data_IF_989489245998
#
_entry.id   IF_989489245998
#
_cell.length_a   1.000
_cell.length_b   1.000
_cell.length_c   1.000
_cell.angle_alpha   90.00
_cell.angle_beta   90.00
_cell.angle_gamma   90.00
#
_symmetry.space_group_name_H-M   'P 1'
#
loop_
_entity.id
_entity.type
_entity.pdbx_description
1 polymer ?
#
# COMPACT_ATOMS: atom_id res chain seq x y z
N UNK A 1 -9.44 34.02 -3.93
CA UNK A 1 -9.87 32.98 -3.55
C UNK A 1 -9.61 32.22 -4.66
N UNK A 2 -8.43 30.69 -4.73
CA UNK A 2 -7.92 30.11 -5.52
C UNK A 2 -8.99 29.86 -6.73
N UNK A 3 -8.53 29.59 -8.07
CA UNK A 3 -9.68 29.41 -9.15
C UNK A 3 -10.00 27.85 -9.18
N UNK A 4 -8.91 26.91 -8.64
CA UNK A 4 -9.22 25.22 -8.38
C UNK A 4 -9.98 25.15 -7.13
N UNK A 5 -9.66 25.85 -6.31
CA UNK A 5 -10.86 25.64 -5.15
C UNK A 5 -12.11 25.55 -5.58
N UNK A 6 -12.38 27.15 -5.96
CA UNK A 6 -13.58 27.65 -6.46
C UNK A 6 -14.51 26.64 -7.21
N UNK A 7 -13.33 26.19 -8.42
CA UNK A 7 -14.19 24.64 -9.33
C UNK A 7 -14.25 24.02 -8.25
N UNK A 8 -13.73 23.07 -7.57
CA UNK A 8 -13.61 21.89 -6.72
C UNK A 8 -14.87 22.30 -5.95
N UNK A 9 -15.31 23.41 -5.22
CA UNK A 9 -16.32 23.77 -4.63
C UNK A 9 -18.31 24.04 -5.75
N UNK A 10 -17.84 24.41 -6.48
CA UNK A 10 -18.80 24.38 -7.48
C UNK A 10 -19.32 22.63 -7.90
N UNK A 11 -17.91 22.65 -8.07
CA UNK A 11 -18.27 20.77 -8.90
C UNK A 11 -19.22 20.03 -7.55
N UNK A 12 -18.83 19.87 -6.24
CA UNK A 12 -19.35 19.09 -5.25
C UNK A 12 -20.63 20.04 -4.90
N UNK A 13 -20.87 21.04 -4.83
CA UNK A 13 -22.59 21.29 -4.98
C UNK A 13 -23.42 21.42 -6.20
N UNK A 14 -22.94 21.20 -7.28
CA UNK A 14 -23.73 20.98 -8.52
C UNK A 14 -23.75 19.35 -8.88
N UNK A 15 -23.18 19.14 -8.59
CA UNK A 15 -23.34 17.23 -8.67
C UNK A 15 -23.75 16.67 -7.05
N UNK A 16 -23.83 17.53 -5.98
CA UNK A 16 -24.45 17.21 -4.80
C UNK A 16 -23.63 15.76 -4.00
N UNK A 17 -22.69 16.06 -3.99
CA UNK A 17 -21.61 15.08 -3.72
C UNK A 17 -20.40 15.55 -2.75
N UNK A 18 -20.23 14.43 -1.65
CA UNK A 18 -18.78 15.17 -0.76
C UNK A 18 -17.60 14.79 -1.96
N UNK A 19 -16.58 15.73 -1.86
CA UNK A 19 -15.41 15.76 -2.99
C UNK A 19 -13.99 15.98 -2.24
N UNK A 20 -13.57 14.41 -2.13
CA UNK A 20 -12.24 14.79 -1.82
C UNK A 20 -11.29 14.82 -2.57
N UNK A 21 -9.62 15.93 -2.37
CA UNK A 21 -9.21 16.20 -3.05
C UNK A 21 -7.88 16.66 -3.14
N UNK A 22 -7.03 15.85 -3.90
CA UNK A 22 -5.62 16.66 -3.16
C UNK A 22 -4.81 17.72 -3.89
N UNK A 23 -4.12 18.63 -3.80
CA UNK A 23 -3.59 19.95 -4.21
C UNK A 23 -1.92 20.37 -3.22
N UNK A 24 -1.71 21.24 -3.76
CA UNK A 24 -0.66 21.75 -3.27
C UNK A 24 -1.04 22.90 -2.95
N UNK A 25 -0.98 23.17 -1.40
CA UNK A 25 -0.92 24.24 -0.85
C UNK A 25 0.13 24.86 -0.37
N UNK A 26 0.31 26.51 -1.14
CA UNK A 26 1.54 27.50 -0.55
C UNK A 26 0.88 28.35 0.56
N UNK A 27 1.06 28.58 1.41
CA UNK A 27 1.27 29.27 2.82
C UNK A 27 2.41 30.40 3.12
N UNK A 28 2.44 31.75 3.02
CA UNK A 28 3.24 32.32 3.73
C UNK A 28 3.77 32.05 4.82
N UNK A 29 5.83 31.90 4.56
CA UNK A 29 6.01 31.90 6.25
C UNK A 29 5.82 32.80 7.06
N UNK A 30 5.83 32.50 8.67
CA UNK A 30 5.76 32.59 9.56
C UNK A 30 7.46 33.51 10.02
N UNK A 31 7.31 34.79 10.69
CA UNK A 31 8.76 35.43 10.85
C UNK A 31 9.49 34.12 11.72
N UNK A 32 10.69 33.89 11.56
CA UNK A 32 11.74 33.33 12.08
C UNK A 32 11.59 31.57 11.94
N UNK A 33 10.62 30.71 11.23
CA UNK A 33 10.66 29.73 10.77
C UNK A 33 11.47 29.40 9.27
N UNK A 34 12.65 28.28 9.50
CA UNK A 34 13.07 27.87 8.16
C UNK A 34 12.08 28.23 7.13
N UNK A 35 12.05 29.03 5.52
CA UNK A 35 11.69 28.67 4.44
C UNK A 35 12.41 29.03 3.16
N UNK A 36 11.44 28.72 2.25
CA UNK A 36 12.51 29.00 0.81
C UNK A 36 11.99 30.19 0.47
N UNK A 37 12.93 30.38 -0.41
CA UNK A 37 13.57 31.93 -0.87
C UNK A 37 12.54 32.66 -1.76
N UNK A 38 11.21 31.97 -2.12
CA UNK A 38 9.89 32.53 -2.38
C UNK A 38 9.27 33.13 -1.07
N UNK A 39 9.20 32.77 0.26
CA UNK A 39 8.50 33.15 0.91
C UNK A 39 7.35 31.99 1.26
N UNK A 40 7.64 30.99 0.87
CA UNK A 40 5.85 30.45 1.11
C UNK A 40 6.72 28.67 1.57
N UNK A 41 5.85 28.07 2.28
CA UNK A 41 5.81 27.24 2.56
C UNK A 41 4.98 26.17 1.41
N UNK A 42 5.37 25.23 0.94
CA UNK A 42 4.66 24.29 0.08
C UNK A 42 4.03 22.89 1.17
N UNK A 43 2.47 22.83 1.01
CA UNK A 43 2.71 21.86 1.73
C UNK A 43 0.99 20.67 0.74
N UNK A 44 1.57 19.16 0.55
CA UNK A 44 0.85 18.26 -0.19
C UNK A 44 -1.05 18.29 0.56
N UNK A 45 -1.78 18.53 0.27
CA UNK A 45 -2.95 18.84 1.27
C UNK A 45 -4.01 18.54 0.77
N UNK A 46 -4.84 17.41 1.35
CA UNK A 46 -5.88 17.16 1.44
C UNK A 46 -7.07 18.23 1.64
N UNK A 47 -8.08 18.45 0.91
CA UNK A 47 -9.08 19.21 0.87
C UNK A 47 -10.78 18.10 0.59
N UNK A 48 -11.26 18.40 1.76
CA UNK A 48 -13.02 18.04 1.56
C UNK A 48 -13.89 19.15 1.67
N UNK A 49 -14.83 18.89 -0.12
CA UNK A 49 -16.09 19.70 0.08
C UNK A 49 -16.78 18.73 0.58
N UNK A 50 -18.51 19.51 1.22
CA UNK A 50 -19.77 18.74 1.44
C UNK A 50 -20.63 18.99 0.21
N UNK A 51 -21.77 18.85 0.28
CA UNK A 51 -22.72 18.68 -1.07
C UNK A 51 -23.47 19.90 -1.69
N UNK A 52 -23.33 21.11 -0.17
CA UNK A 52 -23.51 22.33 -0.57
C UNK A 52 -22.27 23.53 -1.09
N UNK A 53 -20.92 22.52 -1.31
CA UNK A 53 -19.76 23.38 -1.07
C UNK A 53 -19.08 23.67 -0.61
N UNK A 54 -19.03 23.74 0.53
CA UNK A 54 -18.46 24.35 1.52
C UNK A 54 -17.24 23.54 2.11
N UNK A 55 -16.41 23.49 2.65
CA UNK A 55 -14.55 23.38 2.91
C UNK A 55 -15.10 22.62 4.13
N UNK A 56 -15.36 21.65 4.56
CA UNK A 56 -15.07 20.75 5.57
C UNK A 56 -14.40 20.29 6.43
N UNK A 57 -13.45 19.82 5.91
CA UNK A 57 -11.91 19.09 6.61
C UNK A 57 -10.66 19.77 5.09
N UNK A 58 -9.56 19.69 6.20
CA UNK A 58 -8.32 20.16 5.30
C UNK A 58 -7.01 19.42 5.91
N UNK A 59 -6.51 18.51 5.29
CA UNK A 59 -5.22 17.89 6.25
C UNK A 59 -4.28 17.80 5.35
N UNK A 60 -2.78 18.06 5.52
CA UNK A 60 -1.97 18.04 5.27
C UNK A 60 -0.94 16.75 5.36
N UNK A 61 -0.65 15.95 4.28
CA UNK A 61 0.29 14.93 4.34
C UNK A 61 1.43 14.75 5.95
N UNK A 62 1.42 14.00 6.30
CA UNK A 62 2.62 14.19 7.11
C UNK A 62 3.58 13.14 7.32
N UNK A 63 3.62 11.85 6.54
CA UNK A 63 4.87 11.02 6.50
C UNK A 63 4.67 10.96 4.83
N UNK A 64 6.31 11.27 4.78
CA UNK A 64 6.37 11.77 2.72
C UNK A 64 7.16 10.80 2.36
N UNK A 65 7.53 10.37 1.22
CA UNK A 65 8.50 9.74 0.44
C UNK A 65 9.00 10.68 -0.39
N UNK A 66 10.43 11.05 -0.23
CA UNK A 66 11.81 11.56 -0.99
C UNK A 66 10.86 12.90 -1.87
N UNK A 67 10.42 13.64 -1.06
CA UNK A 67 9.04 14.58 -1.81
C UNK A 67 9.76 15.85 -1.19
N UNK A 68 11.11 16.19 -1.86
CA UNK A 68 11.87 17.20 -1.49
C UNK A 68 11.57 18.63 -1.78
N UNK A 69 10.42 18.74 -2.49
CA UNK A 69 9.56 20.56 -2.93
C UNK A 69 8.63 20.29 -1.89
N UNK A 70 8.36 19.81 -1.41
CA UNK A 70 7.25 19.79 -0.25
C UNK A 70 7.50 19.89 1.33
N UNK A 71 6.67 21.25 1.77
CA UNK A 71 7.23 21.28 3.03
C UNK A 71 6.60 20.03 4.17
N UNK A 72 7.12 19.64 5.35
CA UNK A 72 6.46 18.47 6.03
C UNK A 72 5.92 19.51 7.45
N UNK A 73 4.66 19.24 7.76
CA UNK A 73 3.92 20.32 8.65
C UNK A 73 4.78 19.93 10.00
N UNK A 74 4.90 20.85 10.79
CA UNK A 74 5.91 20.68 12.38
C UNK A 74 5.17 20.03 12.94
N UNK A 75 3.44 20.04 13.07
CA UNK A 75 2.76 19.09 14.07
C UNK A 75 1.91 17.79 13.33
N UNK A 76 1.38 17.30 13.55
CA UNK A 76 0.67 15.71 12.58
C UNK A 76 -0.78 17.13 13.55
N UNK A 77 -1.64 17.11 12.37
CA UNK A 77 -2.83 17.88 11.87
C UNK A 77 -3.66 16.48 11.23
N UNK A 78 -4.67 15.94 12.07
CA UNK A 78 -5.41 14.61 11.73
C UNK A 78 -6.73 15.51 11.77
N UNK A 79 -7.32 15.17 10.09
CA UNK A 79 -8.66 15.79 9.52
C UNK A 79 -9.82 14.57 9.63
N UNK A 80 -10.96 15.21 9.86
CA UNK A 80 -12.10 14.07 9.45
C UNK A 80 -13.58 14.97 9.27
N UNK A 81 -14.34 14.37 8.55
CA UNK A 81 -14.95 14.88 8.03
C UNK A 81 -16.57 13.92 8.50
N UNK A 82 -17.54 14.73 8.74
CA UNK A 82 -18.83 13.78 9.10
C UNK A 82 -19.70 13.72 7.86
N UNK A 83 -20.58 13.34 7.60
CA UNK A 83 -21.70 12.97 6.48
C UNK A 83 -22.65 12.93 7.64
N UNK A 84 -23.80 13.46 6.75
CA UNK A 84 -25.23 13.74 7.38
C UNK A 84 -25.75 12.21 8.06
N UNK A 85 -24.98 11.22 7.62
CA UNK A 85 -25.80 9.60 8.19
C UNK A 85 -24.91 9.60 9.47
N UNK A 86 -24.46 10.41 9.87
CA UNK A 86 -23.48 10.62 11.13
C UNK A 86 -22.27 9.44 11.12
N UNK A 87 -21.83 9.72 9.48
CA UNK A 87 -20.38 8.60 9.69
C UNK A 87 -19.47 9.70 9.96
N UNK A 88 -18.03 8.94 10.55
CA UNK A 88 -17.08 10.12 10.37
C UNK A 88 -15.81 9.73 9.65
N UNK A 89 -15.07 10.37 8.61
CA UNK A 89 -14.36 9.76 7.92
C UNK A 89 -13.29 10.11 8.08
N UNK A 90 -11.67 9.68 8.53
CA UNK A 90 -10.72 9.85 8.24
C UNK A 90 -9.90 9.83 6.84
N UNK A 91 -8.72 11.23 6.97
CA UNK A 91 -8.54 11.43 6.06
C UNK A 91 -7.00 11.28 5.57
N UNK A 92 -6.40 10.47 4.88
CA UNK A 92 -4.92 9.73 4.68
C UNK A 92 -4.52 10.51 3.00
N UNK A 93 -3.13 10.07 3.07
CA UNK A 93 -2.75 10.75 1.45
C UNK A 93 -1.06 9.87 1.44
N UNK A 94 -1.95 8.90 0.56
CA UNK A 94 -0.44 7.57 0.36
C UNK A 94 0.10 7.35 1.10
N UNK A 95 1.56 7.58 1.56
CA UNK A 95 2.68 7.12 2.03
C UNK A 95 1.96 6.45 4.03
N UNK A 96 0.85 7.45 3.90
CA UNK A 96 0.28 7.49 5.63
C UNK A 96 0.03 5.99 5.79
N UNK A 97 -0.68 5.48 4.57
CA UNK A 97 -1.16 4.06 5.55
C UNK A 97 -0.12 3.14 5.68
N UNK A 98 0.79 3.42 5.70
CA UNK A 98 2.41 2.65 6.08
C UNK A 98 3.10 3.06 7.28
N UNK A 99 2.31 4.00 8.16
CA UNK A 99 2.69 4.66 9.27
C UNK A 99 1.70 4.36 10.56
N UNK A 100 1.95 4.14 11.72
CA UNK A 100 1.48 4.23 12.84
C UNK A 100 0.30 5.71 13.35
N UNK A 101 0.81 6.64 12.84
CA UNK A 101 0.09 7.96 12.69
C UNK A 101 -0.09 8.70 11.32
N UNK A 102 -0.78 8.69 10.73
CA UNK A 102 -1.96 9.33 11.67
C UNK A 102 -3.08 8.27 11.70
N UNK A 103 -2.94 7.24 11.46
CA UNK A 103 -3.92 5.76 11.62
C UNK A 103 -4.04 5.88 13.32
N UNK A 104 -3.48 5.64 14.16
CA UNK A 104 -3.65 5.45 15.30
C UNK A 104 -4.19 6.42 16.61
N UNK A 105 -4.35 7.49 15.41
CA UNK A 105 -4.75 9.03 16.59
C UNK A 105 -6.42 9.17 15.93
N UNK A 106 -6.56 8.50 14.72
CA UNK A 106 -7.89 7.93 14.22
C UNK A 106 -9.13 7.10 14.69
N UNK A 107 -8.13 5.92 14.69
CA UNK A 107 -8.43 4.75 15.21
C UNK A 107 -8.91 5.20 17.19
N UNK A 108 -7.86 5.69 17.68
CA UNK A 108 -8.31 5.96 19.33
C UNK A 108 -9.75 6.74 19.39
N UNK A 109 -10.05 7.97 18.37
CA UNK A 109 -11.07 8.82 18.54
C UNK A 109 -11.94 8.02 17.97
N UNK A 110 -12.33 6.85 17.87
CA UNK A 110 -13.26 6.19 17.03
C UNK A 110 -13.37 5.91 15.62
N UNK A 111 -12.61 6.41 15.12
CA UNK A 111 -13.33 6.75 13.44
C UNK A 111 -12.89 4.96 12.54
N UNK A 112 -13.54 4.86 11.94
CA UNK A 112 -13.19 3.63 11.15
C UNK A 112 -13.67 3.95 9.86
N UNK A 113 -13.74 4.76 9.02
CA UNK A 113 -14.10 5.17 7.24
C UNK A 113 -12.91 5.73 7.21
N UNK A 114 -12.35 6.04 6.60
CA UNK A 114 -10.82 6.21 5.51
C UNK A 114 -11.09 6.57 4.32
N UNK A 115 -10.84 7.69 3.71
CA UNK A 115 -10.04 7.60 2.52
C UNK A 115 -9.24 8.30 2.49
N UNK A 116 -8.13 7.72 1.64
CA UNK A 116 -7.00 7.86 0.79
C UNK A 116 -6.75 7.99 -0.49
N UNK A 117 -6.27 9.34 -0.24
CA UNK A 117 -5.48 9.69 -1.98
C UNK A 117 -4.30 9.68 -1.94
N UNK A 118 -3.97 8.69 -3.12
CA UNK A 118 -2.69 8.11 -3.55
C UNK A 118 -1.94 8.72 -4.07
N UNK A 119 -0.72 9.20 -4.42
CA UNK A 119 0.61 9.40 -5.52
C UNK A 119 1.47 8.30 -5.60
N UNK A 120 1.03 7.06 -5.25
CA UNK A 120 1.68 5.19 -4.65
C UNK A 120 2.20 5.01 -6.18
N UNK A 121 3.63 5.24 -6.29
CA UNK A 121 4.23 3.67 -7.52
C UNK A 121 4.03 2.51 -6.87
N UNK A 122 4.18 1.66 -8.12
CA UNK A 122 4.36 0.23 -7.13
C UNK A 122 5.20 0.16 -7.71
N UNK A 123 6.03 -0.76 -6.51
CA UNK A 123 7.06 -1.65 -5.94
C UNK A 123 7.24 -2.69 -6.44
N UNK A 124 7.23 -3.24 -7.00
CA UNK A 124 7.16 -4.94 -6.81
C UNK A 124 8.55 -5.75 -5.94
N UNK A 125 8.11 -6.87 -5.16
CA UNK A 125 6.84 -7.02 -5.08
C UNK A 125 5.86 -6.86 -3.71
N UNK A 126 6.79 -5.78 -3.13
CA UNK A 126 6.66 -5.41 -1.95
C UNK A 126 5.36 -3.98 -1.36
N UNK A 127 5.60 -3.36 -2.42
CA UNK A 127 5.26 -1.86 -2.32
C UNK A 127 4.03 -1.65 -3.64
N UNK A 128 3.34 -2.62 -3.70
CA UNK A 128 2.15 -2.26 -4.44
C UNK A 128 1.20 -2.25 -4.17
N UNK A 129 0.37 -1.03 -4.55
CA UNK A 129 -0.36 -0.06 -3.64
C UNK A 129 -2.15 -1.21 -3.33
N UNK A 130 -2.15 -1.78 -4.51
CA UNK A 130 -3.64 -2.59 -3.84
C UNK A 130 -2.99 -3.99 -2.59
N UNK A 131 -1.86 -4.50 -2.92
CA UNK A 131 -1.45 -5.27 -1.43
C UNK A 131 -1.34 -4.34 -0.33
N UNK A 132 -0.61 -3.46 -0.50
CA UNK A 132 -0.45 -2.18 0.90
C UNK A 132 -1.88 -1.95 1.05
N UNK A 133 -2.89 -1.39 0.40
CA UNK A 133 -4.36 -0.93 0.65
C UNK A 133 -4.96 -2.33 1.60
N UNK A 134 -4.74 -3.26 1.19
CA UNK A 134 -5.30 -4.37 1.81
C UNK A 134 -4.99 -4.90 2.65
N UNK A 135 -3.38 -4.72 3.00
CA UNK A 135 -2.61 -5.36 4.32
C UNK A 135 -3.07 -4.21 5.49
N UNK A 136 -3.07 -3.04 5.19
CA UNK A 136 -3.48 -1.85 6.30
C UNK A 136 -4.65 -2.31 6.82
N UNK A 137 -5.76 -3.04 5.46
CA UNK A 137 -6.95 -3.26 6.53
C UNK A 137 -7.33 -4.61 6.78
N UNK A 138 -6.18 -5.33 6.40
CA UNK A 138 -6.35 -6.38 6.89
C UNK A 138 -5.87 -6.59 8.39
N UNK A 139 -4.45 -5.55 9.29
CA UNK A 139 -4.16 -5.15 10.09
C UNK A 139 -4.90 -4.69 11.09
N UNK A 140 -5.88 -4.40 10.41
CA UNK A 140 -7.05 -3.21 11.74
C UNK A 140 -8.37 -4.46 11.23
N UNK A 141 -8.83 -5.67 10.45
CA UNK A 141 -10.09 -6.27 10.86
C UNK A 141 -10.55 -6.10 11.96
N UNK A 142 -9.83 -6.41 13.07
CA UNK A 142 -10.63 -6.09 14.22
C UNK A 142 -11.47 -5.38 14.77
N UNK A 143 -10.96 -4.16 13.97
CA UNK A 143 -11.04 -3.14 14.12
C UNK A 143 -12.58 -2.42 13.17
N UNK A 144 -13.40 -3.31 12.33
CA UNK A 144 -14.14 -3.48 11.24
C UNK A 144 -14.07 -1.92 10.68
N UNK A 145 -12.89 -1.64 9.77
CA UNK A 145 -12.84 -0.61 9.26
C UNK A 145 -12.88 -0.39 7.60
N UNK A 146 -13.26 0.74 7.14
CA UNK A 146 -13.19 0.57 5.79
C UNK A 146 -12.38 1.69 5.25
N UNK A 147 -11.95 1.39 3.93
CA UNK A 147 -10.64 2.09 3.03
C UNK A 147 -11.27 2.07 1.35
N UNK A 148 -11.17 3.49 1.64
CA UNK A 148 -11.64 4.07 0.02
C UNK A 148 -10.37 4.39 -0.65
N UNK A 149 -9.50 4.06 -1.25
CA UNK A 149 -8.19 4.38 -1.81
C UNK A 149 -8.67 4.84 -3.53
N UNK A 150 -7.79 5.92 -3.48
CA UNK A 150 -7.91 6.93 -5.17
C UNK A 150 -6.29 6.97 -5.25
N UNK A 151 -5.66 6.09 -6.32
CA UNK A 151 -4.87 6.32 -6.91
C UNK A 151 -4.45 7.42 -7.53
N UNK A 152 -3.67 7.86 -8.01
CA UNK A 152 -2.85 8.73 -9.32
C UNK A 152 -2.70 7.84 -10.46
N UNK A 153 -3.11 7.77 -11.21
CA UNK A 153 -3.48 7.20 -12.75
C UNK A 153 -2.19 7.89 -14.01
N UNK A 154 -1.45 6.67 -13.82
CA UNK A 154 -0.41 7.03 -14.85
C UNK A 154 0.91 5.79 -14.70
N UNK A 155 0.31 5.29 -15.19
CA UNK A 155 0.56 3.38 -15.57
C UNK A 155 1.97 3.43 -16.25
N UNK A 156 2.67 4.43 -17.18
CA UNK A 156 3.86 4.44 -17.58
C UNK A 156 4.86 4.57 -16.31
N UNK A 157 4.47 5.42 -15.67
CA UNK A 157 5.33 5.55 -14.40
C UNK A 157 5.06 4.93 -13.09
N UNK A 158 4.28 4.09 -13.07
CA UNK A 158 3.45 2.93 -11.98
C UNK A 158 3.02 3.30 -11.13
N UNK A 159 2.38 4.76 -11.10
CA UNK A 159 1.39 5.09 -10.26
C UNK A 159 0.07 4.27 -11.14
N UNK A 160 -0.40 3.22 -9.93
CA UNK A 160 -2.03 2.76 -10.07
C UNK A 160 -2.37 2.23 -9.05
N UNK A 161 -3.49 2.03 -8.56
CA UNK A 161 -4.15 1.03 -7.97
C UNK A 161 -5.63 1.66 -7.23
N UNK A 162 -6.55 1.46 -7.54
CA UNK A 162 -7.76 2.40 -6.39
C UNK A 162 -8.69 1.15 -5.81
N UNK A 163 -8.88 0.93 -4.89
CA UNK A 163 -9.54 0.32 -3.71
C UNK A 163 -10.55 0.52 -3.11
N UNK A 164 -12.01 -0.44 -3.17
CA UNK A 164 -12.70 -0.37 -1.98
C UNK A 164 -13.00 -1.26 -1.13
N UNK A 165 -12.32 -1.38 -0.09
CA UNK A 165 -12.25 -2.30 0.68
C UNK A 165 -13.37 -1.80 2.21
N UNK A 166 -14.45 -2.98 1.83
CA UNK A 166 -15.46 -2.83 3.50
C UNK A 166 -14.94 -3.66 4.32
N UNK A 167 -15.48 -3.51 5.89
CA UNK A 167 -15.27 -3.97 6.79
C UNK A 167 -15.10 -5.65 7.07
N UNK A 168 -16.11 -6.15 6.03
CA UNK A 168 -15.80 -7.36 5.69
C UNK A 168 -14.66 -8.23 5.05
N UNK A 169 -13.83 -7.16 4.54
CA UNK A 169 -12.47 -7.53 4.13
C UNK A 169 -13.01 -7.66 2.36
N UNK A 170 -14.41 -7.84 2.05
CA UNK A 170 -14.83 -7.50 1.00
C UNK A 170 -13.87 -6.67 -0.04
N UNK A 171 -13.84 -6.76 -1.19
CA UNK A 171 -13.33 -5.72 -1.40
C UNK A 171 -13.50 -5.21 -3.11
N UNK A 172 -13.37 -4.72 -3.59
CA UNK A 172 -13.54 -3.56 -5.21
C UNK A 172 -12.07 -3.06 -5.49
N UNK A 173 -11.26 -4.22 -6.27
CA UNK A 173 -9.80 -3.31 -6.57
C UNK A 173 -9.57 -2.83 -7.91
N UNK A 174 -8.75 -2.27 -8.40
CA UNK A 174 -8.69 -1.96 -9.92
C UNK A 174 -7.25 -1.30 -10.17
N UNK A 175 -6.73 -2.45 -11.47
CA UNK A 175 -5.59 -1.36 -12.02
C UNK A 175 -6.20 -1.22 -13.17
N UNK A 176 -5.81 -0.11 -13.86
CA UNK A 176 -6.70 0.55 -15.04
C UNK A 176 -5.81 0.71 -15.77
N UNK A 177 -6.15 0.61 -17.84
CA UNK A 177 -4.73 1.37 -18.32
C UNK A 177 -5.54 1.86 -19.64
N UNK A 178 -5.31 2.76 -20.41
CA UNK A 178 -5.99 3.01 -21.41
C UNK A 178 -5.59 4.68 -21.97
N UNK A 179 -5.83 4.98 -23.03
CA UNK A 179 -5.42 6.15 -24.03
C UNK A 179 -5.94 7.36 -23.29
N UNK A 180 -7.02 7.10 -22.73
CA UNK A 180 -7.57 8.36 -21.99
C UNK A 180 -8.10 7.87 -20.41
N UNK A 181 -7.81 6.92 -20.15
CA UNK A 181 -7.94 6.20 -18.96
C UNK A 181 -7.94 6.54 -17.62
N UNK A 182 -9.42 6.99 -16.95
CA UNK A 182 -9.43 7.04 -15.79
C UNK A 182 -10.41 5.65 -15.05
N UNK A 183 -10.25 4.92 -14.66
CA UNK A 183 -10.67 4.04 -13.90
C UNK A 183 -11.39 4.87 -12.52
N UNK A 184 -13.08 4.51 -12.65
CA UNK A 184 -14.41 4.82 -11.37
C UNK A 184 -14.75 3.70 -11.23
N UNK A 185 -14.38 3.65 -9.71
CA UNK A 185 -15.05 2.37 -9.06
C UNK A 185 -16.23 2.68 -8.65
N UNK A 186 -17.33 2.35 -8.58
CA UNK A 186 -18.76 2.85 -8.03
C UNK A 186 -19.67 1.31 -7.33
N UNK A 187 -19.65 2.22 -6.35
CA UNK A 187 -20.87 0.84 -5.50
C UNK A 187 -21.94 0.95 -5.34
N UNK A 188 -23.27 0.78 -5.24
CA UNK A 188 -24.01 0.73 -4.17
C UNK A 188 -23.76 0.64 -2.56
N UNK A 189 -25.22 1.67 -1.79
CA UNK A 189 -24.66 1.66 -0.06
C UNK A 189 -25.35 -0.19 0.38
N UNK A 190 -25.67 -0.86 -0.34
CA UNK A 190 -26.18 -1.89 -0.14
C UNK A 190 -25.38 -3.16 -0.34
N UNK A 191 -24.47 -2.70 -1.01
CA UNK A 191 -23.14 -3.73 -1.61
C UNK A 191 -22.35 -4.54 -0.15
N UNK A 192 -22.85 -3.67 0.94
CA UNK A 192 -22.01 -4.18 2.32
C UNK A 192 -22.20 -5.73 2.47
N UNK A 193 -22.98 -6.34 1.66
CA UNK A 193 -23.55 -7.81 2.17
C UNK A 193 -22.62 -8.74 1.16
N UNK A 194 -21.90 -8.02 -0.18
CA UNK A 194 -21.24 -8.90 -1.38
C UNK A 194 -20.05 -9.23 0.09
N UNK A 195 -19.62 -10.83 0.16
CA UNK A 195 -18.52 -11.54 0.55
C UNK A 195 -17.51 -11.54 -0.31
N UNK A 196 -17.43 -11.21 -1.58
CA UNK A 196 -16.21 -11.32 -2.68
C UNK A 196 -15.46 -10.49 -2.79
N UNK A 197 -14.15 -10.58 -3.25
CA UNK A 197 -13.08 -9.52 -3.30
C UNK A 197 -13.61 -9.82 -5.13
N UNK A 198 -13.57 -8.51 -5.49
CA UNK A 198 -13.30 -8.56 -6.74
C UNK A 198 -12.08 -7.08 -7.84
N UNK A 199 -11.64 -8.29 -7.97
CA UNK A 199 -10.47 -7.54 -8.87
C UNK A 199 -11.07 -7.50 -10.56
N UNK A 200 -11.20 -5.92 -10.84
CA UNK A 200 -11.34 -5.68 -12.05
C UNK A 200 -9.96 -5.27 -12.60
N UNK A 201 -9.21 -6.03 -13.27
CA UNK A 201 -7.85 -5.30 -14.30
C UNK A 201 -8.24 -5.13 -15.63
N UNK A 202 -8.48 -3.90 -15.91
CA UNK A 202 -8.23 -3.08 -17.37
C UNK A 202 -7.07 -3.02 -17.81
N UNK A 203 -6.32 -3.84 -17.69
CA UNK A 203 -4.80 -3.51 -18.40
C UNK A 203 -4.46 -4.28 -19.39
N UNK A 204 -4.18 -2.93 -20.46
CA UNK A 204 -4.22 -3.64 -22.19
C UNK A 204 -2.92 -2.73 -22.41
N UNK A 205 -1.62 -3.57 -22.06
CA UNK A 205 -0.72 -3.67 -22.27
C UNK A 205 0.12 -3.83 -21.30
N UNK A 206 2.00 -3.44 -21.09
CA UNK A 206 3.22 -3.60 -19.64
C UNK A 206 2.65 -2.44 -19.08
N UNK A 207 2.34 -2.36 -17.93
CA UNK A 207 2.25 -1.87 -16.65
C UNK A 207 3.94 -1.58 -16.10
N UNK A 208 4.50 -0.43 -15.81
CA UNK A 208 5.50 -0.69 -15.31
C UNK A 208 5.70 -0.54 -13.90
N UNK A 209 6.26 -1.09 -13.87
CA UNK A 209 6.29 -1.29 -12.18
C UNK A 209 8.25 -1.01 -11.58
N UNK A 210 7.91 0.07 -10.55
CA UNK A 210 9.43 0.03 -10.10
C UNK A 210 9.90 -1.58 -9.63
N UNK A 211 11.24 -2.00 -8.88
CA UNK A 211 11.39 -3.63 -8.44
C UNK A 211 12.44 -3.43 -7.24
N UNK A 212 12.33 -3.99 -6.81
CA UNK A 212 12.84 -4.46 -5.53
C UNK A 212 14.51 -4.36 -5.67
N UNK A 213 15.38 -4.09 -5.14
CA UNK A 213 16.76 -4.31 -5.16
C UNK A 213 17.11 -5.44 -4.12
N UNK A 214 16.96 -7.08 -4.48
CA UNK A 214 17.29 -8.09 -3.51
C UNK A 214 18.71 -8.19 -3.14
N UNK A 215 19.89 -7.58 -3.94
CA UNK A 215 21.10 -7.64 -2.93
C UNK A 215 21.22 -7.74 -1.45
N UNK A 216 21.21 -6.57 -0.79
CA UNK A 216 21.00 -6.97 0.87
C UNK A 216 19.93 -7.89 1.08
N UNK A 217 19.08 -8.40 0.57
CA UNK A 217 18.72 -9.45 1.19
C UNK A 217 19.42 -10.84 1.18
N UNK A 218 18.74 -11.34 2.62
CA UNK A 218 19.40 -12.59 2.91
C UNK A 218 18.21 -13.64 1.83
N UNK A 219 18.61 -14.76 1.19
CA UNK A 219 17.41 -15.72 0.87
C UNK A 219 18.30 -17.13 0.74
N UNK A 220 17.22 -17.86 0.35
CA UNK A 220 17.34 -19.22 0.51
C UNK A 220 16.54 -19.58 -1.15
N UNK A 221 17.24 -20.82 -1.81
CA UNK A 221 15.99 -21.11 -2.46
C UNK A 221 15.11 -22.52 -1.59
N UNK A 222 13.80 -21.72 -2.48
CA UNK A 222 12.69 -22.81 -1.85
C UNK A 222 12.53 -24.04 -2.85
N UNK A 223 13.20 -25.49 -1.99
CA UNK A 223 12.61 -26.83 -3.01
C UNK A 223 11.46 -27.29 -3.15
N UNK A 224 11.33 -27.73 -4.60
CA UNK A 224 10.39 -28.59 -5.07
C UNK A 224 9.91 -29.55 -3.90
N UNK A 225 8.51 -29.49 -3.23
CA UNK A 225 8.04 -30.59 -2.76
C UNK A 225 7.18 -30.93 -2.81
N UNK A 226 6.58 -32.15 -3.22
CA UNK A 226 4.92 -32.05 -4.01
C UNK A 226 4.21 -33.21 -2.76
N UNK A 227 5.42 -34.19 -1.54
CA UNK A 227 5.12 -35.27 -1.54
C UNK A 227 5.12 -35.57 0.68
N UNK A 228 5.92 -33.97 0.91
CA UNK A 228 6.36 -33.74 1.94
C UNK A 228 5.70 -32.54 2.37
N UNK A 229 5.39 -31.82 3.81
CA UNK A 229 5.48 -30.73 4.46
C UNK A 229 6.88 -30.50 4.26
N UNK A 230 7.22 -29.45 4.49
CA UNK A 230 9.12 -29.18 4.37
C UNK A 230 8.96 -27.87 4.97
N UNK A 231 10.31 -27.14 6.05
CA UNK A 231 10.90 -26.19 6.57
C UNK A 231 11.80 -25.75 6.10
N UNK A 232 11.82 -24.77 5.81
CA UNK A 232 13.40 -24.00 4.92
C UNK A 232 13.10 -22.38 5.78
N UNK A 233 14.58 -21.93 6.31
CA UNK A 233 14.86 -20.51 7.22
C UNK A 233 15.65 -20.06 6.85
N UNK A 234 15.70 -18.78 6.72
CA UNK A 234 16.92 -17.88 6.02
C UNK A 234 16.85 -16.23 7.09
N UNK A 235 17.89 -15.92 7.60
CA UNK A 235 18.22 -14.93 8.83
C UNK A 235 19.10 -13.58 8.11
N UNK A 236 18.43 -12.05 8.29
CA UNK A 236 19.81 -10.96 7.68
C UNK A 236 20.30 -10.52 9.12
N UNK A 237 21.29 -10.56 8.86
CA UNK A 237 21.89 -9.23 10.01
C UNK A 237 22.46 -10.08 11.24
N UNK A 238 23.17 -11.34 10.71
CA UNK A 238 23.62 -12.08 12.01
C UNK A 238 22.93 -12.70 12.99
N UNK A 239 21.55 -13.63 11.97
CA UNK A 239 20.91 -14.03 12.93
C UNK A 239 19.67 -13.15 13.60
N UNK A 240 19.71 -11.88 13.19
CA UNK A 240 19.15 -10.89 14.18
C UNK A 240 17.64 -11.26 14.26
N UNK A 241 17.13 -11.26 12.47
CA UNK A 241 16.12 -11.25 11.52
C UNK A 241 15.82 -12.11 10.85
N UNK A 242 15.27 -13.49 10.97
CA UNK A 242 14.93 -14.63 11.12
C UNK A 242 13.52 -14.84 10.35
N UNK A 243 13.45 -15.31 9.18
CA UNK A 243 11.86 -15.81 8.38
C UNK A 243 11.95 -17.50 8.47
N UNK A 244 11.17 -17.89 8.42
CA UNK A 244 10.90 -19.63 8.30
C UNK A 244 9.56 -19.82 7.47
N UNK A 245 9.72 -20.39 6.71
CA UNK A 245 8.82 -21.17 5.73
C UNK A 245 8.06 -22.77 5.84
N UNK A 246 7.35 -22.91 6.34
CA UNK A 246 6.82 -24.12 6.49
C UNK A 246 5.48 -24.26 5.13
N UNK A 247 5.72 -24.90 4.70
CA UNK A 247 4.71 -25.31 3.04
C UNK A 247 5.15 -26.94 2.17
N UNK A 248 4.02 -27.06 1.45
CA UNK A 248 3.80 -27.96 0.59
C UNK A 248 3.49 -27.20 -0.29
N UNK A 249 4.51 -27.49 -1.86
CA UNK A 249 4.11 -26.95 -2.98
C UNK A 249 4.07 -28.07 -3.89
N UNK A 250 3.44 -28.35 -4.79
CA UNK A 250 3.11 -28.67 -5.79
C UNK A 250 3.60 -27.96 -7.46
N UNK A 251 3.93 -28.09 -8.33
CA UNK A 251 4.15 -27.62 -9.47
C UNK A 251 3.75 -28.62 -10.72
N UNK A 252 3.59 -28.13 -11.63
CA UNK A 252 2.79 -28.40 -13.26
C UNK A 252 4.37 -29.00 -13.90
N UNK A 253 5.38 -27.67 -13.65
CA UNK A 253 6.94 -27.59 -14.23
C UNK A 253 7.79 -27.00 -13.71
N UNK A 254 9.08 -27.14 -14.16
CA UNK A 254 10.30 -26.79 -14.16
C UNK A 254 10.60 -25.11 -13.59
N UNK A 255 9.97 -24.39 -14.28
CA UNK A 255 10.42 -22.76 -14.95
C UNK A 255 10.34 -21.93 -13.92
N UNK A 256 9.33 -22.04 -12.90
CA UNK A 256 8.93 -20.93 -11.89
C UNK A 256 9.72 -21.37 -10.33
N UNK A 257 10.62 -20.70 -10.09
CA UNK A 257 11.18 -20.80 -9.25
C UNK A 257 10.73 -19.96 -7.92
N UNK A 258 11.05 -20.19 -6.26
CA UNK A 258 10.61 -19.26 -5.33
C UNK A 258 11.57 -18.88 -4.37
N UNK A 259 12.04 -17.58 -3.95
CA UNK A 259 13.39 -17.63 -2.87
C UNK A 259 12.10 -17.55 -1.39
N UNK A 260 12.55 -17.99 -0.42
CA UNK A 260 12.66 -17.14 0.65
C UNK A 260 13.59 -15.92 1.53
N UNK A 261 13.36 -15.04 1.77
CA UNK A 261 13.77 -14.10 1.62
C UNK A 261 13.48 -12.99 3.03
N UNK A 262 14.80 -12.67 3.38
CA UNK A 262 14.63 -11.64 5.02
C UNK A 262 15.25 -10.49 4.88
N UNK A 263 14.76 -9.49 4.95
CA UNK A 263 15.47 -8.01 5.18
C UNK A 263 15.14 -7.36 6.28
N UNK A 264 16.43 -6.89 6.75
CA UNK A 264 16.40 -5.74 7.88
C UNK A 264 16.69 -4.84 7.46
N UNK A 265 16.35 -3.36 7.46
CA UNK A 265 17.13 -2.17 7.04
C UNK A 265 16.35 -1.28 5.97
N UNK A 266 16.96 -0.38 5.36
CA UNK A 266 16.44 0.52 4.44
C UNK A 266 16.65 0.06 3.51
N UNK A 267 15.34 -0.35 2.62
CA UNK A 267 14.78 -0.75 1.25
C UNK A 267 15.43 0.47 0.30
N UNK A 268 15.91 -0.28 -0.77
CA UNK A 268 15.86 0.21 -2.15
C UNK A 268 15.74 -0.26 -3.35
N UNK A 269 14.93 0.62 -4.28
CA UNK A 269 14.76 -0.13 -5.72
C UNK A 269 16.46 -0.07 -6.57
N UNK A 270 15.70 -0.86 -7.51
CA UNK A 270 16.99 -1.25 -8.18
C UNK A 270 17.37 0.16 -9.11
N UNK A 271 16.87 1.16 -8.90
CA UNK A 271 17.82 2.41 -9.66
C UNK A 271 18.67 3.10 -8.55
N UNK A 272 18.60 2.48 -7.29
CA UNK A 272 19.63 2.88 -6.40
C UNK A 272 18.36 3.92 -5.47
N UNK A 273 17.37 4.08 -5.54
CA UNK A 273 16.41 4.96 -4.51
C UNK A 273 16.56 4.48 -3.17
N UNK A 274 16.92 4.97 -1.84
CA UNK A 274 16.40 4.68 -1.11
C UNK A 274 15.03 4.76 -0.26
N UNK A 275 14.29 3.55 -0.20
CA UNK A 275 12.75 4.39 -0.19
C UNK A 275 12.88 4.37 1.60
N UNK A 276 12.30 2.90 2.51
CA UNK A 276 12.24 3.23 3.90
C UNK A 276 12.95 2.63 4.75
N UNK A 277 13.05 2.40 5.78
CA UNK A 277 13.56 1.37 7.06
C UNK A 277 12.18 0.42 6.83
N UNK A 278 12.46 -0.70 6.69
CA UNK A 278 11.50 -1.90 6.84
C UNK A 278 12.12 -3.69 7.19
N UNK A 279 11.42 -4.29 7.81
CA UNK A 279 11.54 -5.47 8.24
C UNK A 279 10.54 -6.55 7.46
N UNK A 280 11.52 -7.34 6.46
CA UNK A 280 10.41 -8.20 5.42
C UNK A 280 10.85 -9.66 5.58
N UNK A 281 10.26 -10.21 5.60
CA UNK A 281 9.63 -11.80 5.65
C UNK A 281 8.50 -12.24 4.49
N UNK A 282 9.74 -12.73 3.01
CA UNK A 282 9.00 -12.69 2.24
C UNK A 282 9.12 -14.37 1.19
N UNK A 283 8.15 -14.82 1.06
CA UNK A 283 8.27 -16.11 -0.73
C UNK A 283 8.15 -14.69 -1.66
N UNK A 284 8.88 -15.12 -3.01
CA UNK A 284 8.85 -14.33 -3.40
C UNK A 284 9.03 -15.21 -4.99
N UNK A 285 8.22 -15.03 -6.14
CA UNK A 285 8.42 -15.50 -7.12
C UNK A 285 9.71 -14.91 -8.13
N UNK A 286 10.17 -16.24 -9.30
CA UNK A 286 12.07 -16.01 -9.66
C UNK A 286 11.84 -16.58 -10.86
N UNK A 287 12.87 -15.46 -11.95
CA UNK A 287 12.51 -16.39 -12.98
C UNK A 287 13.85 -17.38 -13.23
N UNK A 288 14.51 -17.47 -12.58
CA UNK A 288 15.61 -18.13 -12.03
C UNK A 288 15.54 -18.64 -10.35
N UNK A 289 16.66 -19.20 -10.43
CA UNK A 289 16.92 -19.79 -8.62
C UNK A 289 17.95 -18.77 -8.35
N UNK A 290 18.51 -17.79 -9.22
CA UNK A 290 19.10 -16.61 -8.08
C UNK A 290 18.29 -15.42 -7.81
N UNK A 291 18.47 -14.66 -6.51
CA UNK A 291 17.56 -13.79 -5.98
C UNK A 291 17.25 -12.48 -6.95
N UNK A 292 18.45 -12.34 -7.68
CA UNK A 292 18.65 -11.12 -8.29
C UNK A 292 17.11 -11.08 -9.11
N UNK A 293 16.55 -12.63 -9.73
CA UNK A 293 15.91 -12.47 -10.87
C UNK A 293 14.30 -12.35 -10.03
N UNK A 294 13.69 -12.03 -8.79
CA UNK A 294 13.14 -12.13 -8.32
C UNK A 294 12.77 -10.85 -8.50
N UNK A 295 10.80 -10.77 -8.33
CA UNK A 295 10.06 -9.80 -8.09
C UNK A 295 10.40 -9.02 -9.52
N UNK A 296 10.40 -9.20 -10.59
CA UNK A 296 10.58 -8.74 -11.79
C UNK A 296 9.16 -9.20 -12.21
N UNK A 297 8.54 -8.41 -13.28
CA UNK A 297 7.34 -8.70 -13.47
C UNK A 297 7.17 -9.91 -14.46
N UNK A 298 6.54 -10.78 -13.95
CA UNK A 298 6.12 -12.28 -14.63
C UNK A 298 5.46 -12.15 -16.01
N UNK A 299 4.89 -10.98 -16.59
CA UNK A 299 4.28 -10.35 -17.24
C UNK A 299 5.05 -11.15 -18.93
N UNK A 300 6.37 -11.35 -18.74
CA UNK A 300 7.33 -11.76 -19.54
C UNK A 300 7.66 -13.32 -19.75
N UNK A 301 7.11 -14.19 -19.23
CA UNK A 301 7.04 -15.37 -19.24
C UNK A 301 5.47 -16.21 -19.53
N UNK A 302 5.03 -16.19 -20.37
CA UNK A 302 4.15 -17.32 -20.49
C UNK A 302 4.28 -18.84 -19.77
N UNK A 303 4.31 -18.43 -18.60
CA UNK A 303 3.73 -19.75 -17.83
C UNK A 303 2.49 -20.12 -17.93
N UNK A 304 2.58 -20.93 -18.78
CA UNK A 304 1.26 -21.97 -18.81
C UNK A 304 1.37 -23.15 -17.74
N UNK A 305 1.90 -22.87 -16.88
CA UNK A 305 2.11 -23.64 -15.54
C UNK A 305 1.96 -22.99 -14.61
N UNK A 306 1.43 -23.94 -13.55
CA UNK A 306 0.68 -23.03 -12.32
C UNK A 306 1.17 -24.00 -11.50
N UNK A 307 1.68 -23.31 -10.08
CA UNK A 307 2.04 -23.51 -9.04
C UNK A 307 1.22 -23.40 -7.68
N UNK A 308 0.93 -24.05 -6.74
CA UNK A 308 0.13 -24.45 -5.88
C UNK A 308 0.39 -24.96 -4.60
N UNK A 309 0.17 -24.01 -3.74
CA UNK A 309 0.27 -24.32 -1.93
C UNK A 309 -0.27 -24.81 -1.55
N UNK A 310 -0.27 -26.37 -0.81
CA UNK A 310 -1.14 -26.39 -0.18
C UNK A 310 -1.41 -26.48 1.34
N UNK A 311 -0.29 -26.35 1.68
CA UNK A 311 0.33 -25.59 2.81
C UNK A 311 1.05 -24.47 3.00
N UNK A 312 0.73 -23.45 3.41
CA UNK A 312 1.92 -22.34 3.36
C UNK A 312 1.51 -21.86 4.74
N UNK A 313 2.96 -21.56 5.33
CA UNK A 313 3.17 -20.70 6.86
C UNK A 313 4.22 -20.17 7.11
N UNK A 314 4.07 -18.43 6.70
CA UNK A 314 5.26 -17.87 7.09
C UNK A 314 4.95 -17.33 8.22
N UNK A 315 7.25 -17.43 9.09
CA UNK A 315 6.68 -16.98 10.32
C UNK A 315 8.17 -16.01 9.94
N UNK A 316 8.07 -14.81 11.55
CA UNK A 316 9.26 -13.84 11.70
C UNK A 316 9.17 -13.54 13.05
N UNK A 317 10.37 -13.20 13.50
CA UNK A 317 10.67 -12.12 14.74
C UNK A 317 10.48 -10.52 14.24
N UNK A 318 9.47 -9.99 14.23
CA UNK A 318 9.80 -8.80 14.62
C UNK A 318 10.03 -7.60 15.32
N UNK A 319 10.94 -6.83 15.15
CA UNK A 319 11.04 -5.34 15.84
C UNK A 319 9.89 -5.16 16.49
N UNK A 320 8.97 -4.92 15.27
CA UNK A 320 7.64 -3.97 16.42
C UNK A 320 6.05 -5.06 15.52
N UNK A 321 4.72 -4.79 16.66
CA UNK A 321 3.58 -5.56 16.57
C UNK A 321 2.54 -4.95 15.03
N UNK A 322 3.50 -3.52 14.77
CA UNK A 322 2.97 -2.99 13.01
C UNK A 322 3.39 -3.44 12.17
N UNK A 323 2.56 -4.90 11.45
CA UNK A 323 2.86 -5.76 10.41
C UNK A 323 2.03 -5.75 10.03
N UNK A 324 1.82 -5.72 7.96
CA UNK A 324 0.76 -6.15 7.31
C UNK A 324 1.39 -7.20 6.58
N UNK A 325 0.17 -8.00 5.90
CA UNK A 325 0.36 -8.55 4.83
C UNK A 325 0.79 -8.00 3.49
N UNK A 326 1.67 -8.82 2.88
CA UNK A 326 1.92 -7.87 1.50
C UNK A 326 1.81 -9.33 0.69
N UNK A 327 0.74 -9.68 0.08
CA UNK A 327 0.06 -10.96 -0.97
C UNK A 327 0.24 -10.06 -2.22
N UNK A 328 0.29 -11.17 -2.75
CA UNK A 328 0.06 -10.27 -4.73
C UNK A 328 -0.19 -11.80 -5.22
N UNK A 329 -1.25 -12.33 -5.96
CA UNK A 329 -1.68 -13.13 -7.10
C UNK A 329 -0.72 -13.58 -8.24
N UNK A 330 -0.52 -14.09 -8.79
CA UNK A 330 -0.10 -13.78 -10.25
C UNK A 330 -0.54 -13.34 -11.50
N UNK A 331 -1.38 -13.72 -11.47
CA UNK A 331 -2.61 -13.60 -12.70
C UNK A 331 -3.49 -11.89 -12.51
N UNK A 332 -3.03 -11.40 -11.75
CA UNK A 332 -3.90 -9.99 -11.91
C UNK A 332 -3.39 -9.09 -10.56
N UNK A 333 -2.38 -9.29 -10.27
CA UNK A 333 -1.45 -8.19 -9.40
C UNK A 333 -2.28 -7.89 -7.96
N UNK A 334 -3.41 -8.49 -7.84
CA UNK A 334 -4.45 -8.40 -6.23
C UNK A 334 -3.95 -9.25 -5.40
N UNK A 335 -4.22 -8.74 -4.20
CA UNK A 335 -3.93 -9.47 -2.53
C UNK A 335 -4.79 -11.11 -2.68
N UNK A 336 -3.65 -11.76 -2.29
CA UNK A 336 -4.05 -12.67 -2.03
C UNK A 336 -4.96 -12.76 -0.40
N UNK A 337 -6.11 -13.21 -0.21
CA UNK A 337 -7.04 -12.87 1.01
C UNK A 337 -7.40 -14.18 1.85
N UNK A 338 -7.38 -15.09 1.28
CA UNK A 338 -8.04 -16.00 2.59
C UNK A 338 -6.04 -16.82 2.68
N UNK A 339 -6.20 -15.91 4.19
CA UNK A 339 -5.13 -15.99 5.28
C UNK A 339 -5.52 -15.49 6.24
N UNK A 340 -4.73 -16.45 7.42
CA UNK A 340 -4.62 -15.52 8.84
C UNK A 340 -3.22 -15.02 9.17
N UNK A 341 -3.28 -14.38 10.12
CA UNK A 341 -1.95 -13.76 11.19
C UNK A 341 -2.46 -13.82 12.56
N UNK A 342 -1.26 -14.46 13.39
CA UNK A 342 -1.32 -13.69 14.63
C UNK A 342 0.00 -13.26 14.60
N UNK A 343 -0.29 -12.23 16.15
CA UNK A 343 1.25 -11.47 16.10
C UNK A 343 1.59 -11.62 17.70
N UNK A 344 2.14 -12.26 18.42
CA UNK A 344 1.96 -12.86 19.54
C UNK A 344 3.65 -12.42 20.11
N UNK A 345 3.33 -10.95 21.15
CA UNK A 345 4.53 -10.73 22.02
C UNK A 345 5.48 -11.64 22.72
N UNK A 346 6.84 -11.91 22.30
CA UNK A 346 8.05 -12.58 22.69
C UNK A 346 8.98 -11.44 23.26
N UNK A 347 9.23 -11.64 24.54
CA UNK A 347 10.08 -10.25 25.07
C UNK A 347 10.32 -9.31 24.64
N UNK A 348 11.07 -8.61 23.87
CA UNK A 348 11.29 -7.26 22.77
C UNK A 348 10.92 -7.96 21.96
N UNK A 349 10.70 -8.46 21.05
CA UNK A 349 10.66 -8.72 19.43
C UNK A 349 9.05 -9.26 19.44
N UNK A 350 8.13 -9.40 18.36
CA UNK A 350 6.88 -9.90 18.05
C UNK A 350 6.75 -10.96 17.32
N UNK A 351 6.60 -12.15 17.62
CA UNK A 351 6.88 -13.39 16.50
C UNK A 351 5.13 -13.68 15.73
N UNK A 352 5.51 -13.43 14.38
CA UNK A 352 4.28 -13.24 13.24
C UNK A 352 4.68 -14.48 12.62
N UNK A 353 3.30 -14.91 12.91
CA UNK A 353 2.64 -16.35 11.83
C UNK A 353 1.74 -15.90 10.93
N UNK A 354 1.58 -15.95 10.08
CA UNK A 354 0.89 -15.54 8.28
C UNK A 354 0.71 -16.68 7.78
N UNK A 355 -0.81 -17.50 7.58
CA UNK A 355 -1.21 -19.21 7.32
C UNK A 355 -2.09 -18.68 6.15
N UNK A 356 -1.80 -19.71 5.04
CA UNK A 356 -2.87 -19.63 3.94
C UNK A 356 -4.29 -20.53 4.52
N UNK A 357 -5.32 -20.09 4.55
CA UNK A 357 -6.71 -20.96 4.75
C UNK A 357 -7.25 -21.68 3.54
N UNK A 358 -7.01 -21.56 2.42
CA UNK A 358 -7.01 -22.44 1.51
C UNK A 358 -5.58 -22.18 1.19
N UNK A 359 -6.15 -23.63 -0.59
CA UNK A 359 -5.23 -23.79 -1.65
C UNK A 359 -4.48 -22.10 -2.07
N UNK A 360 -3.22 -21.72 -2.03
CA UNK A 360 -2.93 -20.68 -2.86
C UNK A 360 -2.43 -21.12 -4.43
N UNK A 361 -2.92 -20.60 -5.35
CA UNK A 361 -2.43 -21.21 -6.52
C UNK A 361 -1.06 -19.90 -7.05
N UNK A 362 -0.47 -19.76 -8.14
CA UNK A 362 0.55 -19.41 -8.37
C UNK A 362 0.21 -17.62 -7.80
N UNK A 363 1.63 -17.25 -7.52
CA UNK A 363 1.60 -15.89 -6.93
C UNK A 363 2.91 -15.39 -6.52
N UNK A 364 3.04 -14.41 -7.10
CA UNK A 364 3.97 -13.13 -7.26
C UNK A 364 5.19 -13.35 -5.16
N UNK A 365 4.24 -12.82 -4.92
CA UNK A 365 4.84 -12.70 -3.34
C UNK A 365 3.43 -13.37 -1.66
N UNK A 366 4.13 -13.63 -0.69
CA UNK A 366 3.41 -13.91 0.17
C UNK A 366 3.96 -13.61 1.68
N UNK A 367 4.49 -12.61 1.82
CA UNK A 367 5.00 -11.57 2.20
C UNK A 367 4.48 -10.92 4.04
N UNK A 368 5.32 -10.85 4.74
CA UNK A 368 4.45 -9.89 6.06
C UNK A 368 6.30 -8.72 5.92
N UNK A 369 5.22 -7.66 6.39
CA UNK A 369 6.55 -5.90 6.67
C UNK A 369 5.82 -5.42 7.51
N UNK A 370 6.95 -4.62 8.07
CA UNK A 370 6.72 -4.05 9.07
C UNK A 370 6.41 -2.65 8.62
N UNK A 371 5.55 -1.72 8.93
CA UNK A 371 5.01 -0.34 8.87
C UNK A 371 4.96 0.09 9.86
N UNK A 372 6.18 0.46 11.08
CA UNK A 372 6.52 1.36 11.81
C UNK A 372 7.46 2.00 11.92
N UNK A 373 7.91 2.99 11.22
CA UNK A 373 9.06 3.28 10.48
C UNK A 373 9.22 4.75 11.34
N UNK A 374 10.06 4.54 12.17
CA UNK A 374 10.94 5.34 12.91
C UNK A 374 11.80 5.92 12.20
N UNK A 375 11.85 7.03 11.23
CA UNK A 375 12.32 8.21 10.14
C UNK A 375 13.60 8.54 11.15
N UNK A 376 14.41 7.36 11.30
CA UNK A 376 16.05 8.26 11.53
C UNK A 376 16.39 9.60 10.95
N UNK A 377 16.08 10.45 10.95
CA UNK A 377 16.40 11.79 10.25
C UNK A 377 17.60 11.66 10.03
N UNK A 378 18.13 11.20 8.94
CA UNK A 378 19.53 10.96 7.98
C UNK A 378 19.87 10.46 6.85
N UNK A 379 19.13 10.11 5.76
CA UNK A 379 18.90 9.61 4.85
C UNK A 379 19.94 10.97 3.81
N UNK A 380 20.69 10.93 3.60
CA UNK A 380 21.48 11.79 2.73
C UNK A 380 20.52 11.59 0.90
N UNK A 381 20.33 13.36 1.12
CA UNK A 381 19.92 13.82 -0.33
C UNK A 381 20.35 13.34 -1.33
N UNK A 382 19.70 13.45 -2.39
CA UNK A 382 19.68 12.95 -3.92
C UNK A 382 18.75 13.49 -4.65
N UNK A 383 19.47 14.22 -5.31
CA UNK A 383 18.99 15.56 -6.54
C UNK A 383 17.78 15.17 -7.57
N UNK A 384 16.81 15.07 -7.68
CA UNK A 384 16.15 14.96 -8.75
C UNK A 384 14.91 15.82 -8.56
N UNK A 385 14.49 17.07 -9.82
CA UNK A 385 13.65 17.70 -9.65
C UNK A 385 12.61 17.41 -10.58
N UNK A 386 11.76 16.45 -10.36
CA UNK A 386 10.32 16.84 -11.05
C UNK A 386 8.79 17.07 -9.88
N UNK A 387 8.58 18.44 -9.94
CA UNK A 387 7.20 18.45 -9.45
C UNK A 387 6.16 17.90 -9.89
N UNK A 388 5.63 16.72 -9.93
CA UNK A 388 4.44 16.40 -10.41
C UNK A 388 2.87 16.93 -9.42
N UNK A 389 2.01 17.40 -9.98
CA UNK A 389 0.92 18.18 -9.51
C UNK A 389 0.08 16.73 -10.54
N UNK A 390 -0.33 15.77 -9.26
CA UNK A 390 -1.16 14.94 -9.40
C UNK A 390 -2.60 15.60 -8.32
N UNK A 391 -4.24 15.20 -9.31
CA UNK A 391 -5.44 15.63 -8.78
C UNK A 391 -5.87 14.22 -8.78
N UNK A 392 -6.23 13.41 -7.59
CA UNK A 392 -7.15 12.08 -7.59
C UNK A 392 -8.45 12.50 -6.61
N UNK A 393 -9.57 12.19 -6.94
CA UNK A 393 -10.70 12.26 -6.71
C UNK A 393 -11.64 11.42 -6.09
N UNK A 394 -12.33 11.32 -5.09
CA UNK A 394 -13.05 10.73 -4.53
C UNK A 394 -14.13 11.27 -4.41
N UNK A 395 -15.68 10.29 -4.88
CA UNK A 395 -17.19 10.73 -4.71
C UNK A 395 -17.64 10.26 -4.19
N UNK A 396 -18.57 10.60 -3.28
CA UNK A 396 -19.39 10.21 -1.78
C UNK A 396 -20.79 10.76 -2.49
N UNK A 397 -21.44 9.54 -2.77
CA UNK A 397 -22.96 9.83 -3.24
C UNK A 397 -23.87 9.04 -1.83
N UNK A 398 -24.75 9.95 -0.99
CA UNK A 398 -25.77 9.60 0.04
C UNK A 398 -26.71 9.85 -0.87
N UNK A 399 -27.79 8.52 -1.05
CA UNK A 399 -28.76 8.22 -1.60
C UNK A 399 -29.84 7.21 -1.07
N UNK A 400 -30.73 7.53 0.30
CA UNK A 400 -31.72 7.26 0.94
C UNK A 400 -32.03 5.83 1.55
#
# INVERSE_FOLDING_TARGET
>A
MDLVVQRLSCIAKNEYIYLVAGLLEGVPCTEGEPCRDDGLKVYSTAIVFDKQGYLVAKYRKYNFFNEEAIDKPSTLEPATFTTESGITQGIFMSHDLLFAEPANTYLANGVRRFVDLGAMVNTMPFGCSLSVQWGWHFANFDKKIALASSNYQNWMQGYAGNGLIWPSGSSIMMYSQGAHGFGILRTGVSDYTKTTTQGESKINGPMTFEETDFTDFSSVLVPHSSLSVNEVSVCHGEDEFCCTLTYRMIRSADEMFYQLVAFDGNRTSRDGSVLFPEQTCGLVACSSADKMSCGASLEATNYTEEVSFTVLSLKGSFSSDKVIPITMAADKYFPVSDLSMTVLQNGSRFDVNMVSEATIQTMKTFAISSTDFIVKSGAKHFSASVMLIAISFYILSSFL
#
